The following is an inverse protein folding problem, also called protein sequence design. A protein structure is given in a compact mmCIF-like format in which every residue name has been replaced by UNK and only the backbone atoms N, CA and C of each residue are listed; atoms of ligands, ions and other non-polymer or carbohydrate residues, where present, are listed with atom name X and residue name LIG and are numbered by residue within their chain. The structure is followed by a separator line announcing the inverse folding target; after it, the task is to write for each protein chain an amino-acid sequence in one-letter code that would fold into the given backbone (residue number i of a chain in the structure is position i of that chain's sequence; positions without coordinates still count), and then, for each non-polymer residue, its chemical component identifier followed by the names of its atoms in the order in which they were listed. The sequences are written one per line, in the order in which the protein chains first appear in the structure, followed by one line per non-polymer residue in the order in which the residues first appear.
data_IF_094759797812
#
_entry.id   IF_094759797812
#
_cell.length_a   1.000
_cell.length_b   1.000
_cell.length_c   1.000
_cell.angle_alpha   90.00
_cell.angle_beta   90.00
_cell.angle_gamma   90.00
#
_symmetry.space_group_name_H-M   'P 1'
#
loop_
_entity.id
_entity.type
_entity.pdbx_description
1 polymer ?
#
# COMPACT_ATOMS: atom_id res chain seq x y z
N UNK A 1 -21.18 -28.44 -1.38
CA UNK A 1 -19.78 -27.97 -1.50
C UNK A 1 -19.61 -26.11 -1.65
N UNK A 2 -20.53 -25.78 -2.56
CA UNK A 2 -20.63 -24.27 -2.81
C UNK A 2 -20.88 -23.49 -1.69
N UNK A 3 -21.84 -23.34 -0.64
CA UNK A 3 -22.41 -22.90 0.16
C UNK A 3 -21.54 -22.80 1.67
N UNK A 4 -20.17 -24.48 1.07
CA UNK A 4 -19.59 -24.52 2.33
C UNK A 4 -18.49 -23.14 1.59
N UNK A 5 -17.64 -23.52 0.43
CA UNK A 5 -16.79 -22.44 0.15
C UNK A 5 -17.26 -21.55 -0.16
N UNK A 6 -18.24 -20.33 0.07
CA UNK A 6 -18.71 -19.39 0.50
C UNK A 6 -18.55 -18.71 1.41
N UNK A 7 -18.84 -19.66 2.75
CA UNK A 7 -19.12 -19.48 3.59
C UNK A 7 -17.73 -18.86 4.24
N UNK A 8 -16.46 -20.03 4.11
CA UNK A 8 -15.45 -19.80 4.13
C UNK A 8 -14.69 -18.97 3.46
N UNK A 9 -14.87 -18.52 2.55
CA UNK A 9 -14.26 -17.36 1.92
C UNK A 9 -15.00 -16.24 2.29
N UNK A 10 -15.80 -15.87 3.05
CA UNK A 10 -16.52 -14.68 3.88
C UNK A 10 -15.82 -14.52 5.05
N UNK A 11 -15.21 -16.16 5.54
CA UNK A 11 -14.45 -15.99 7.40
C UNK A 11 -13.44 -15.46 7.39
N UNK A 12 -12.77 -16.01 5.79
CA UNK A 12 -11.13 -15.12 5.65
C UNK A 12 -11.44 -13.94 5.14
N UNK A 13 -11.84 -13.25 4.63
CA UNK A 13 -12.16 -11.45 4.29
C UNK A 13 -11.84 -10.90 5.36
N UNK A 14 -12.67 -10.85 7.10
CA UNK A 14 -12.39 -9.65 8.00
C UNK A 14 -11.04 -10.54 8.75
N UNK A 15 -10.10 -11.60 8.19
CA UNK A 15 -9.22 -12.05 8.92
C UNK A 15 -7.90 -11.12 7.96
N UNK A 16 -8.07 -11.45 6.98
CA UNK A 16 -7.26 -11.00 6.00
C UNK A 16 -7.40 -9.02 5.70
N UNK A 17 -8.27 -9.04 6.22
CA UNK A 17 -8.72 -7.24 6.58
C UNK A 17 -8.14 -6.64 7.48
N UNK A 18 -8.14 -7.55 8.86
CA UNK A 18 -7.23 -7.20 9.89
C UNK A 18 -5.80 -7.13 10.05
N UNK A 19 -5.34 -8.32 9.43
CA UNK A 19 -4.03 -8.40 9.22
C UNK A 19 -3.55 -7.24 7.82
N UNK A 20 -4.61 -7.27 7.21
CA UNK A 20 -3.79 -5.98 6.29
C UNK A 20 -3.56 -4.80 6.56
N UNK A 21 -4.82 -4.65 7.78
CA UNK A 21 -4.89 -3.13 8.74
C UNK A 21 -2.95 -3.31 9.85
N UNK A 22 -2.86 -4.58 9.93
CA UNK A 22 -2.38 -3.93 11.12
C UNK A 22 -0.94 -3.74 10.90
N UNK A 23 -0.77 -5.05 9.22
CA UNK A 23 0.84 -4.86 8.68
C UNK A 23 0.63 -3.26 7.74
N UNK A 24 -0.61 -2.83 7.23
CA UNK A 24 -0.24 -0.82 6.62
C UNK A 24 0.25 -0.06 8.12
N UNK A 25 -0.59 -0.08 8.81
CA UNK A 25 -0.31 1.02 10.02
C UNK A 25 0.74 0.32 10.77
N UNK A 26 1.12 -0.70 10.91
CA UNK A 26 2.91 -1.36 11.27
C UNK A 26 3.62 -0.76 10.23
N UNK A 27 3.35 -0.54 9.12
CA UNK A 27 4.22 0.02 8.04
C UNK A 27 4.60 1.66 8.70
N UNK A 28 3.39 2.21 8.50
CA UNK A 28 3.12 3.84 8.88
C UNK A 28 4.03 4.28 10.17
N UNK A 29 4.05 3.35 11.35
CA UNK A 29 4.77 3.22 12.59
C UNK A 29 6.24 3.41 11.74
N UNK A 30 7.23 3.16 11.30
CA UNK A 30 8.73 3.25 10.92
C UNK A 30 8.88 4.13 10.02
N UNK A 31 9.27 4.57 11.15
CA UNK A 31 9.87 6.28 11.16
C UNK A 31 10.99 5.98 9.57
N UNK A 32 10.68 6.49 8.03
CA UNK A 32 11.39 6.82 7.28
C UNK A 32 10.50 7.46 6.06
N UNK A 33 10.80 8.13 5.23
CA UNK A 33 9.93 8.69 4.40
C UNK A 33 10.24 8.41 3.32
N UNK A 34 9.65 7.69 2.08
CA UNK A 34 9.50 6.25 1.12
C UNK A 34 9.52 7.45 0.24
N UNK A 35 9.29 8.70 0.34
CA UNK A 35 9.35 9.95 -0.85
C UNK A 35 10.60 9.90 -0.77
N UNK A 36 10.95 10.66 0.44
CA UNK A 36 13.23 11.10 0.53
C UNK A 36 13.57 9.48 0.05
N UNK A 37 13.53 8.20 0.59
CA UNK A 37 13.97 7.12 -0.13
C UNK A 37 13.98 6.89 -1.47
N UNK A 38 13.06 7.28 -2.10
CA UNK A 38 12.71 7.26 -3.41
C UNK A 38 13.93 8.25 -3.97
N UNK A 39 13.46 9.97 -4.16
CA UNK A 39 14.31 10.74 -4.30
C UNK A 39 16.04 10.45 -4.15
N UNK A 40 15.79 10.04 -3.42
CA UNK A 40 17.71 10.29 -2.92
C UNK A 40 18.60 11.38 -2.56
N UNK A 41 19.29 11.08 -2.14
CA UNK A 41 20.50 12.53 -2.03
C UNK A 41 20.99 13.58 -3.03
N UNK A 42 19.75 13.69 -4.16
CA UNK A 42 20.25 14.29 -5.09
C UNK A 42 18.88 15.66 -5.33
N UNK A 43 17.72 15.03 -4.78
CA UNK A 43 16.30 15.71 -5.38
C UNK A 43 16.18 16.92 -4.77
N UNK A 44 15.51 18.00 -4.58
CA UNK A 44 15.32 19.15 -4.00
C UNK A 44 13.91 18.99 -3.38
N UNK A 45 13.41 20.03 -2.61
CA UNK A 45 12.05 19.89 -1.55
C UNK A 45 11.24 19.69 -2.34
N UNK A 46 10.74 20.74 -3.76
CA UNK A 46 10.20 20.85 -4.72
C UNK A 46 9.97 19.39 -5.35
N UNK A 47 10.62 18.48 -5.41
CA UNK A 47 10.78 17.55 -6.12
C UNK A 47 10.23 16.57 -4.85
N UNK A 48 10.73 16.34 -3.78
CA UNK A 48 9.91 15.48 -2.74
C UNK A 48 8.71 15.93 -2.37
N UNK A 49 8.07 17.06 -2.52
CA UNK A 49 6.47 17.02 -2.50
C UNK A 49 5.94 17.08 -3.57
N UNK A 50 6.74 17.08 -4.95
CA UNK A 50 5.39 16.66 -5.97
C UNK A 50 5.94 14.60 -5.71
N UNK A 51 6.83 14.06 -5.70
CA UNK A 51 6.83 12.62 -5.32
C UNK A 51 5.55 12.12 -4.06
N UNK A 52 5.92 12.89 -2.85
CA UNK A 52 4.76 12.66 -1.65
C UNK A 52 3.62 12.70 -2.14
N UNK A 53 3.03 13.95 -3.28
CA UNK A 53 1.52 14.21 -3.93
C UNK A 53 1.48 12.66 -5.15
N UNK A 54 2.55 12.75 -5.86
CA UNK A 54 1.94 11.30 -6.59
C UNK A 54 1.83 10.05 -6.35
N UNK A 55 2.49 9.88 -4.93
CA UNK A 55 2.24 8.40 -4.54
C UNK A 55 1.33 8.83 -3.34
N UNK A 56 0.45 9.75 -3.12
CA UNK A 56 -0.73 10.38 -2.36
C UNK A 56 -0.63 10.19 -0.95
N UNK A 57 0.91 10.38 0.07
CA UNK A 57 1.59 10.02 1.33
C UNK A 57 1.39 11.40 1.78
N UNK A 58 0.79 12.49 0.87
CA UNK A 58 0.47 13.82 1.21
C UNK A 58 -0.98 13.38 1.70
N UNK A 59 -1.68 12.50 1.30
CA UNK A 59 -3.27 12.05 1.89
C UNK A 59 -3.46 11.79 3.65
N UNK A 60 -4.67 11.68 4.29
CA UNK A 60 -4.70 11.48 5.49
C UNK A 60 -4.59 9.65 5.01
N UNK A 61 -4.02 8.74 6.08
CA UNK A 61 -3.46 7.26 6.49
C UNK A 61 -4.59 6.21 6.13
N UNK A 62 -5.74 6.90 6.21
CA UNK A 62 -7.13 6.03 6.14
C UNK A 62 -7.73 6.52 4.46
N UNK A 63 -7.01 7.41 3.74
CA UNK A 63 -7.67 7.49 2.62
C UNK A 63 -6.49 6.37 1.67
N UNK A 64 -5.29 6.88 2.07
CA UNK A 64 -4.32 5.57 1.90
C UNK A 64 -4.01 4.11 1.77
N UNK A 65 -5.02 3.30 2.67
CA UNK A 65 -5.56 2.47 3.06
C UNK A 65 -6.47 1.95 1.98
N UNK A 66 -7.79 2.63 2.18
CA UNK A 66 -8.73 2.23 0.99
C UNK A 66 -8.17 2.52 -0.28
N UNK A 67 -7.17 3.12 -0.78
CA UNK A 67 -6.92 3.42 -2.08
C UNK A 67 -6.01 1.82 -2.45
N UNK A 68 -4.96 1.27 -1.39
CA UNK A 68 -4.16 0.11 -1.11
C UNK A 68 -5.19 -1.14 -1.40
N UNK A 69 -6.47 -0.90 -0.59
CA UNK A 69 -7.04 -2.11 -0.68
C UNK A 69 -7.99 -2.28 -1.95
N UNK A 70 -8.41 -1.09 -2.48
CA UNK A 70 -8.93 -0.90 -3.57
C UNK A 70 -8.06 -1.31 -5.02
N UNK A 71 -6.63 -1.10 -4.88
CA UNK A 71 -6.00 -1.81 -5.69
C UNK A 71 -5.69 -3.25 -5.84
N UNK A 72 -5.95 -3.83 -4.52
CA UNK A 72 -5.71 -5.30 -4.08
C UNK A 72 -6.49 -5.99 -4.84
N UNK A 73 -7.92 -5.11 -4.96
CA UNK A 73 -9.04 -5.95 -5.03
C UNK A 73 -8.96 -5.79 -6.36
N UNK A 74 -8.70 -5.16 -7.30
CA UNK A 74 -8.65 -5.15 -8.62
C UNK A 74 -7.63 -5.54 -9.28
N UNK A 75 -6.41 -6.48 -8.50
CA UNK A 75 -5.42 -7.02 -9.18
C UNK A 75 -4.30 -6.04 -9.23
N UNK A 76 -4.37 -4.85 -8.87
CA UNK A 76 -3.09 -3.83 -8.31
C UNK A 76 -2.95 -4.08 -7.55
N UNK A 77 -1.04 -4.55 -7.16
CA UNK A 77 -0.06 -4.47 -5.92
C UNK A 77 0.62 -3.67 -5.99
N UNK A 78 0.45 -2.06 -6.76
CA UNK A 78 1.34 -0.89 -6.78
C UNK A 78 2.39 -1.91 -7.17
N UNK A 79 3.86 -0.75 -7.37
CA UNK A 79 5.13 -0.90 -8.03
C UNK A 79 6.14 -0.62 -6.74
N UNK A 80 7.04 -1.62 -7.03
CA UNK A 80 7.89 -1.67 -5.58
C UNK A 80 8.83 -0.87 -5.85
N UNK A 81 8.81 0.28 -4.90
CA UNK A 81 10.33 1.16 -3.93
C UNK A 81 11.14 1.02 -4.83
N UNK A 82 11.80 -0.58 -4.80
CA UNK A 82 13.49 -0.68 -4.65
C UNK A 82 13.43 -1.27 -6.35
N UNK A 83 12.65 -1.63 -7.14
CA UNK A 83 12.92 -2.49 -8.27
C UNK A 83 12.63 -1.46 -9.13
N UNK A 84 11.39 -0.63 -8.86
CA UNK A 84 10.21 0.16 -9.87
C UNK A 84 9.65 -0.99 -10.82
N UNK A 85 9.58 -2.35 -10.79
CA UNK A 85 8.79 -2.86 -11.15
C UNK A 85 7.44 -3.05 -10.81
N UNK A 86 6.13 -3.74 -11.17
CA UNK A 86 4.67 -4.42 -10.50
C UNK A 86 5.24 -5.30 -9.52
N UNK A 87 4.97 -5.06 -8.36
CA UNK A 87 5.55 -5.92 -7.40
C UNK A 87 4.92 -7.50 -7.73
N UNK A 88 3.74 -7.52 -8.57
CA UNK A 88 3.64 -8.94 -8.71
C UNK A 88 4.39 -10.04 -9.52
N UNK A 89 5.55 -9.23 -9.87
CA UNK A 89 6.45 -9.64 -11.04
C UNK A 89 8.04 -9.77 -9.98
N UNK A 90 8.61 -9.30 -8.79
CA UNK A 90 9.29 -9.25 -8.01
C UNK A 90 9.27 -10.67 -7.24
#
# INVERSE_FOLDING_TARGET
MLKFLRRRLLQLAPVLLGVSILVFFGMHLIPGDVAQLLLGDKGTDADLQRIRHQLGLDRPVYIQYVRFLGGILQGDFGVSIRTRQPVIWE
#
